data_IF_413808909094
#
_entry.id   IF_413808909094
#
_cell.length_a   1.000
_cell.length_b   1.000
_cell.length_c   1.000
_cell.angle_alpha   90.00
_cell.angle_beta   90.00
_cell.angle_gamma   90.00
#
_symmetry.space_group_name_H-M   'P 1'
#
loop_
_entity.id
_entity.type
_entity.pdbx_description
1 polymer ?
2 non-polymer ?
3 non-polymer ?
4 water ?
#
# COMPACT_ATOMS: atom_id res chain seq x y z
N UNK A 20 10.87 13.65 4.04
CA UNK A 20 10.35 12.48 3.30
C UNK A 20 10.18 12.84 1.83
N UNK A 21 11.31 13.13 1.17
CA UNK A 21 11.27 13.66 -0.20
C UNK A 21 11.82 12.64 -1.20
N UNK A 22 12.91 11.97 -0.83
CA UNK A 22 13.69 11.16 -1.76
C UNK A 22 13.47 9.68 -1.48
N UNK A 23 13.42 8.87 -2.53
CA UNK A 23 13.31 7.42 -2.40
C UNK A 23 14.66 6.78 -2.76
N UNK A 24 15.16 5.95 -1.84
CA UNK A 24 16.40 5.23 -2.05
C UNK A 24 16.10 3.73 -2.12
N UNK A 25 17.06 2.97 -2.65
CA UNK A 25 17.00 1.51 -2.61
C UNK A 25 17.11 1.06 -1.15
N UNK A 26 16.18 0.19 -0.75
CA UNK A 26 16.04 -0.25 0.63
C UNK A 26 17.22 -1.14 1.02
N UNK A 27 17.82 -1.84 0.03
CA UNK A 27 18.89 -2.78 0.29
C UNK A 27 20.21 -2.06 0.52
N UNK A 28 20.51 -1.05 -0.31
CA UNK A 28 21.86 -0.49 -0.36
C UNK A 28 21.90 1.03 -0.20
N UNK A 29 20.77 1.72 -0.44
CA UNK A 29 20.71 3.16 -0.22
C UNK A 29 20.94 3.99 -1.48
N UNK A 30 21.02 3.31 -2.64
CA UNK A 30 21.15 3.98 -3.93
C UNK A 30 19.98 4.95 -4.12
N UNK A 31 20.28 6.17 -4.58
CA UNK A 31 19.27 7.16 -4.92
C UNK A 31 18.49 6.70 -6.15
N UNK A 32 17.15 6.68 -6.07
CA UNK A 32 16.33 6.13 -7.14
C UNK A 32 15.37 7.20 -7.69
N UNK A 33 14.58 7.85 -6.83
CA UNK A 33 13.52 8.72 -7.31
C UNK A 33 13.13 9.75 -6.25
N UNK A 34 12.17 10.62 -6.59
CA UNK A 34 11.67 11.64 -5.69
C UNK A 34 10.15 11.54 -5.60
N UNK A 35 9.58 11.98 -4.48
CA UNK A 35 8.14 12.00 -4.29
C UNK A 35 7.49 12.95 -5.30
N UNK A 36 8.20 14.02 -5.66
CA UNK A 36 7.73 15.01 -6.63
C UNK A 36 7.49 14.36 -7.99
N UNK A 37 8.12 13.21 -8.26
CA UNK A 37 8.07 12.57 -9.55
C UNK A 37 7.00 11.47 -9.61
N UNK A 38 6.21 11.34 -8.54
CA UNK A 38 5.08 10.42 -8.54
C UNK A 38 4.12 10.83 -9.65
N UNK A 39 3.60 9.82 -10.37
CA UNK A 39 2.76 10.02 -11.54
C UNK A 39 1.44 9.28 -11.36
N UNK A 40 0.29 9.97 -11.30
CA UNK A 40 -1.01 9.30 -11.20
C UNK A 40 -1.45 8.70 -12.53
N UNK A 41 -1.03 7.45 -12.78
CA UNK A 41 -1.42 6.72 -13.98
C UNK A 41 -2.81 6.16 -13.79
N UNK A 42 -3.75 6.58 -14.66
CA UNK A 42 -5.12 6.09 -14.61
C UNK A 42 -5.86 6.49 -13.34
N UNK A 43 -5.43 7.58 -12.69
CA UNK A 43 -6.13 8.13 -11.55
C UNK A 43 -5.33 8.08 -10.24
N UNK A 44 -4.42 7.10 -10.12
CA UNK A 44 -3.68 6.92 -8.88
C UNK A 44 -2.24 6.51 -9.20
N UNK A 45 -1.30 6.94 -8.33
CA UNK A 45 0.10 6.61 -8.47
C UNK A 45 0.35 5.17 -8.01
N UNK A 46 -0.53 4.68 -7.13
CA UNK A 46 -0.41 3.32 -6.59
C UNK A 46 -1.30 2.37 -7.38
N UNK A 47 -0.71 1.27 -7.83
CA UNK A 47 -1.43 0.17 -8.44
C UNK A 47 -1.02 -1.14 -7.79
N UNK A 48 -2.01 -1.91 -7.33
CA UNK A 48 -1.77 -3.23 -6.77
C UNK A 48 -2.03 -4.26 -7.87
N UNK A 49 -0.99 -5.04 -8.20
CA UNK A 49 -1.01 -5.92 -9.37
C UNK A 49 -0.45 -7.28 -8.97
N UNK A 50 -0.75 -8.30 -9.79
CA UNK A 50 -0.11 -9.61 -9.63
C UNK A 50 0.41 -10.10 -10.98
N UNK A 51 1.54 -10.82 -10.94
CA UNK A 51 2.20 -11.34 -12.13
C UNK A 51 1.73 -12.79 -12.35
N UNK A 52 2.10 -13.45 -13.48
CA UNK A 52 1.68 -14.83 -13.76
C UNK A 52 2.19 -15.87 -12.76
N UNK A 53 3.21 -15.50 -11.97
CA UNK A 53 3.74 -16.37 -10.94
C UNK A 53 3.00 -16.14 -9.61
N UNK A 54 1.99 -15.26 -9.62
CA UNK A 54 1.08 -15.10 -8.50
C UNK A 54 1.61 -14.14 -7.43
N UNK A 55 2.72 -13.47 -7.75
CA UNK A 55 3.33 -12.52 -6.83
C UNK A 55 2.53 -11.22 -6.90
N UNK A 56 2.15 -10.69 -5.74
CA UNK A 56 1.44 -9.43 -5.65
C UNK A 56 2.45 -8.33 -5.31
N UNK A 57 2.35 -7.22 -6.05
CA UNK A 57 3.19 -6.06 -5.85
C UNK A 57 2.31 -4.83 -5.70
N UNK A 58 2.68 -3.95 -4.75
CA UNK A 58 2.18 -2.59 -4.72
C UNK A 58 3.16 -1.72 -5.50
N UNK A 59 2.71 -1.26 -6.68
CA UNK A 59 3.57 -0.56 -7.63
C UNK A 59 3.24 0.93 -7.56
N UNK A 60 4.28 1.74 -7.41
CA UNK A 60 4.16 3.19 -7.47
C UNK A 60 4.75 3.66 -8.79
N UNK A 61 4.00 4.52 -9.49
CA UNK A 61 4.40 5.01 -10.80
C UNK A 61 5.18 6.32 -10.68
N UNK A 62 6.33 6.39 -11.33
CA UNK A 62 7.15 7.58 -11.37
C UNK A 62 7.40 7.99 -12.83
N UNK A 63 7.37 9.31 -13.05
CA UNK A 63 7.71 9.87 -14.36
C UNK A 63 9.18 9.64 -14.67
N UNK A 64 10.01 9.72 -13.63
CA UNK A 64 11.46 9.72 -13.75
C UNK A 64 12.05 8.86 -12.64
N UNK A 65 13.23 8.29 -12.91
CA UNK A 65 14.01 7.59 -11.91
C UNK A 65 15.48 7.61 -12.33
N UNK A 66 16.37 7.24 -11.40
CA UNK A 66 17.79 7.20 -11.66
C UNK A 66 18.42 6.07 -10.85
N UNK A 67 19.67 5.72 -11.19
CA UNK A 67 20.43 4.74 -10.43
C UNK A 67 19.96 3.30 -10.66
N UNK A 68 19.11 3.11 -11.68
CA UNK A 68 18.63 1.78 -12.03
C UNK A 68 19.50 1.23 -13.16
N UNK A 69 19.32 -0.06 -13.43
CA UNK A 69 19.90 -0.70 -14.59
C UNK A 69 18.81 -1.54 -15.24
N UNK A 70 18.45 -1.16 -16.48
CA UNK A 70 17.37 -1.82 -17.21
C UNK A 70 17.96 -2.99 -18.00
N UNK A 71 17.39 -4.19 -17.80
CA UNK A 71 17.97 -5.42 -18.30
C UNK A 71 17.02 -6.02 -19.32
N UNK A 72 17.60 -6.53 -20.42
CA UNK A 72 16.84 -7.17 -21.48
C UNK A 72 16.18 -6.15 -22.40
N UNK A 73 15.49 -6.66 -23.42
CA UNK A 73 14.76 -5.83 -24.37
C UNK A 73 13.31 -5.71 -23.90
N UNK A 74 12.57 -4.65 -24.29
CA UNK A 74 11.18 -4.47 -23.87
C UNK A 74 10.29 -5.64 -24.30
N UNK A 75 9.30 -5.94 -23.45
CA UNK A 75 8.33 -6.99 -23.72
C UNK A 75 6.93 -6.50 -23.38
N UNK A 76 5.95 -6.85 -24.22
CA UNK A 76 4.56 -6.45 -24.03
C UNK A 76 3.73 -7.53 -23.33
N UNK A 77 4.33 -8.70 -23.10
CA UNK A 77 3.61 -9.84 -22.53
C UNK A 77 3.26 -9.54 -21.07
N UNK A 78 1.96 -9.63 -20.76
CA UNK A 78 1.45 -9.53 -19.40
C UNK A 78 1.67 -8.13 -18.82
N UNK A 79 1.69 -7.10 -19.68
CA UNK A 79 1.87 -5.74 -19.22
C UNK A 79 0.62 -5.28 -18.47
N UNK A 80 0.81 -4.75 -17.26
CA UNK A 80 -0.27 -4.26 -16.42
C UNK A 80 -0.82 -2.94 -16.98
N UNK A 81 -0.03 -2.27 -17.83
CA UNK A 81 -0.39 -0.98 -18.37
C UNK A 81 -0.55 -1.11 -19.89
N UNK A 82 -1.80 -0.93 -20.34
CA UNK A 82 -2.15 -1.10 -21.75
C UNK A 82 -1.38 -0.09 -22.58
N UNK A 83 -0.80 -0.59 -23.69
CA UNK A 83 -0.06 0.25 -24.63
C UNK A 83 1.44 0.32 -24.32
N UNK A 84 1.87 -0.29 -23.21
CA UNK A 84 3.26 -0.17 -22.78
C UNK A 84 3.95 -1.52 -22.76
N UNK A 85 5.22 -1.53 -23.17
CA UNK A 85 6.10 -2.67 -23.03
C UNK A 85 7.03 -2.40 -21.85
N UNK A 86 7.51 -3.47 -21.20
CA UNK A 86 8.24 -3.33 -19.95
C UNK A 86 9.64 -3.91 -20.06
N UNK A 87 10.56 -3.33 -19.28
CA UNK A 87 11.90 -3.86 -19.07
C UNK A 87 12.13 -3.92 -17.56
N UNK A 88 12.83 -4.97 -17.12
CA UNK A 88 13.13 -5.16 -15.72
C UNK A 88 14.08 -4.04 -15.28
N UNK A 89 13.79 -3.46 -14.11
CA UNK A 89 14.62 -2.40 -13.55
C UNK A 89 15.28 -2.92 -12.28
N UNK A 90 16.60 -3.10 -12.33
CA UNK A 90 17.39 -3.46 -11.16
C UNK A 90 17.98 -2.19 -10.56
N UNK A 91 18.27 -2.26 -9.25
CA UNK A 91 19.15 -1.29 -8.62
C UNK A 91 20.52 -1.41 -9.28
N UNK A 92 21.02 -0.28 -9.80
CA UNK A 92 22.31 -0.25 -10.48
C UNK A 92 23.47 -0.56 -9.54
N UNK A 93 23.27 -0.36 -8.24
CA UNK A 93 24.31 -0.55 -7.26
C UNK A 93 24.34 -2.01 -6.80
N UNK A 94 23.22 -2.51 -6.25
CA UNK A 94 23.22 -3.79 -5.57
C UNK A 94 22.51 -4.89 -6.37
N UNK A 95 21.80 -4.52 -7.44
CA UNK A 95 21.21 -5.49 -8.35
C UNK A 95 19.84 -5.99 -7.90
N UNK A 96 19.31 -5.40 -6.82
CA UNK A 96 17.99 -5.74 -6.31
C UNK A 96 16.93 -5.31 -7.32
N UNK A 97 15.92 -6.17 -7.52
CA UNK A 97 14.85 -5.89 -8.46
C UNK A 97 13.91 -4.84 -7.85
N UNK A 98 13.88 -3.65 -8.45
CA UNK A 98 13.14 -2.53 -7.88
C UNK A 98 11.83 -2.29 -8.64
N UNK A 99 11.71 -2.81 -9.85
CA UNK A 99 10.48 -2.67 -10.62
C UNK A 99 10.70 -2.83 -12.12
N UNK A 100 10.04 -1.97 -12.91
CA UNK A 100 10.09 -2.04 -14.35
C UNK A 100 10.08 -0.64 -14.95
N UNK A 101 10.70 -0.51 -16.13
CA UNK A 101 10.55 0.68 -16.95
C UNK A 101 9.52 0.37 -18.04
N UNK A 102 8.62 1.33 -18.28
CA UNK A 102 7.57 1.17 -19.28
C UNK A 102 7.86 2.13 -20.43
N UNK A 103 7.65 1.66 -21.65
CA UNK A 103 7.89 2.46 -22.85
C UNK A 103 6.95 2.01 -23.96
N UNK A 104 6.94 2.80 -25.05
CA UNK A 104 6.22 2.42 -26.27
C UNK A 104 4.76 2.83 -26.26
N UNK A 105 4.35 3.60 -25.23
CA UNK A 105 2.98 4.05 -25.09
C UNK A 105 2.87 5.53 -25.43
N UNK A 106 1.83 6.18 -24.90
CA UNK A 106 1.59 7.59 -25.17
C UNK A 106 0.93 8.25 -23.97
N UNK A 107 1.36 9.49 -23.68
CA UNK A 107 0.79 10.31 -22.61
C UNK A 107 0.81 9.55 -21.29
N UNK A 108 1.99 9.27 -20.69
CA UNK A 108 3.29 9.55 -21.29
C UNK A 108 3.85 8.39 -22.12
N UNK A 109 4.93 8.67 -22.86
CA UNK A 109 5.58 7.65 -23.67
C UNK A 109 6.26 6.62 -22.79
N UNK A 110 6.91 7.09 -21.70
CA UNK A 110 7.65 6.22 -20.81
C UNK A 110 7.39 6.61 -19.36
N UNK A 111 7.52 5.64 -18.45
CA UNK A 111 7.46 5.87 -17.01
C UNK A 111 8.05 4.66 -16.29
N UNK A 112 8.18 4.77 -14.96
CA UNK A 112 8.66 3.66 -14.14
C UNK A 112 7.57 3.20 -13.18
N UNK A 113 7.46 1.87 -13.05
CA UNK A 113 6.66 1.25 -12.01
C UNK A 113 7.57 0.57 -10.99
N UNK A 114 7.68 1.17 -9.79
CA UNK A 114 8.62 0.71 -8.78
C UNK A 114 7.86 0.09 -7.62
N UNK A 115 8.44 -0.98 -7.05
CA UNK A 115 7.84 -1.71 -5.94
C UNK A 115 8.07 -0.91 -4.65
N UNK A 116 6.98 -0.45 -4.03
CA UNK A 116 7.03 0.50 -2.94
C UNK A 116 7.84 -0.07 -1.77
N UNK A 117 7.67 -1.36 -1.49
CA UNK A 117 8.25 -1.95 -0.28
C UNK A 117 9.73 -2.24 -0.47
N UNK A 118 10.27 -2.01 -1.68
CA UNK A 118 11.69 -2.19 -1.93
C UNK A 118 12.39 -0.83 -1.99
N UNK A 119 11.65 0.23 -1.65
CA UNK A 119 12.23 1.57 -1.56
C UNK A 119 12.17 2.05 -0.11
N UNK A 120 13.04 3.02 0.22
CA UNK A 120 13.05 3.66 1.53
C UNK A 120 12.94 5.17 1.33
N UNK A 121 11.98 5.79 2.01
CA UNK A 121 11.70 7.20 1.83
C UNK A 121 12.38 7.99 2.94
N UNK A 122 12.98 9.13 2.58
CA UNK A 122 13.64 9.98 3.56
C UNK A 122 14.01 11.35 2.99
N UNK A 123 14.67 12.21 3.80
CA UNK A 123 14.98 13.57 3.39
C UNK A 123 16.10 13.68 2.37
N UNK A 124 16.27 14.88 1.81
CA UNK A 124 17.33 15.17 0.85
C UNK A 124 18.70 15.05 1.54
N UNK B 21 -5.20 -8.81 17.82
CA UNK B 21 -3.86 -9.18 18.34
C UNK B 21 -3.13 -7.98 18.93
N UNK B 22 -2.20 -8.26 19.83
CA UNK B 22 -1.41 -7.22 20.49
C UNK B 22 0.03 -7.24 19.97
N UNK B 23 0.64 -6.06 20.00
CA UNK B 23 2.07 -5.90 19.78
C UNK B 23 2.75 -5.63 21.13
N UNK B 24 3.77 -6.44 21.44
CA UNK B 24 4.54 -6.29 22.66
C UNK B 24 5.97 -5.92 22.32
N UNK B 25 6.69 -5.37 23.31
CA UNK B 25 8.11 -5.13 23.19
C UNK B 25 8.84 -6.47 23.05
N UNK B 26 9.71 -6.57 22.03
CA UNK B 26 10.36 -7.81 21.69
C UNK B 26 11.40 -8.17 22.75
N UNK B 27 11.93 -7.15 23.44
CA UNK B 27 13.00 -7.35 24.41
C UNK B 27 12.44 -7.88 25.73
N UNK B 28 11.31 -7.31 26.20
CA UNK B 28 10.87 -7.56 27.57
C UNK B 28 9.42 -8.02 27.66
N UNK B 29 8.61 -7.79 26.61
CA UNK B 29 7.25 -8.31 26.56
C UNK B 29 6.20 -7.29 27.02
N UNK B 30 6.63 -6.04 27.27
CA UNK B 30 5.74 -4.96 27.62
C UNK B 30 4.67 -4.79 26.53
N UNK B 31 3.41 -4.68 26.94
CA UNK B 31 2.31 -4.40 26.01
C UNK B 31 2.45 -2.97 25.50
N UNK B 32 2.39 -2.83 24.16
CA UNK B 32 2.64 -1.54 23.52
C UNK B 32 1.41 -1.07 22.75
N UNK B 33 0.87 -1.92 21.87
CA UNK B 33 -0.21 -1.49 21.00
C UNK B 33 -1.06 -2.67 20.56
N UNK B 34 -2.10 -2.37 19.78
CA UNK B 34 -3.04 -3.37 19.29
C UNK B 34 -3.11 -3.28 17.76
N UNK B 35 -3.46 -4.40 17.12
CA UNK B 35 -3.62 -4.44 15.67
C UNK B 35 -4.79 -3.55 15.24
N UNK B 36 -5.81 -3.44 16.10
CA UNK B 36 -6.97 -2.61 15.84
C UNK B 36 -6.58 -1.13 15.71
N UNK B 37 -5.42 -0.75 16.25
CA UNK B 37 -4.98 0.63 16.27
C UNK B 37 -4.05 0.96 15.11
N UNK B 38 -3.84 0.01 14.19
CA UNK B 38 -3.06 0.28 12.99
C UNK B 38 -3.71 1.42 12.20
N UNK B 39 -2.87 2.33 11.71
CA UNK B 39 -3.35 3.58 11.12
C UNK B 39 -2.72 3.76 9.74
N UNK B 40 -3.50 3.74 8.64
CA UNK B 40 -2.95 3.94 7.30
C UNK B 40 -2.63 5.40 7.02
N UNK B 41 -1.40 5.81 7.38
CA UNK B 41 -0.94 7.17 7.15
C UNK B 41 -0.48 7.29 5.70
N UNK B 42 -1.12 8.18 4.94
CA UNK B 42 -0.77 8.42 3.55
C UNK B 42 -1.03 7.22 2.65
N UNK B 43 -1.95 6.33 3.06
CA UNK B 43 -2.36 5.21 2.24
C UNK B 43 -2.01 3.85 2.82
N UNK B 44 -0.94 3.78 3.62
CA UNK B 44 -0.48 2.50 4.15
C UNK B 44 0.00 2.68 5.59
N UNK B 45 -0.17 1.63 6.40
CA UNK B 45 0.28 1.63 7.77
C UNK B 45 1.78 1.39 7.83
N UNK B 46 2.34 0.74 6.80
CA UNK B 46 3.76 0.45 6.73
C UNK B 46 4.46 1.53 5.90
N UNK B 47 5.54 2.09 6.47
CA UNK B 47 6.43 3.00 5.76
C UNK B 47 7.87 2.53 5.96
N UNK B 48 8.61 2.37 4.86
CA UNK B 48 10.05 2.16 4.94
C UNK B 48 10.73 3.51 4.76
N UNK B 49 11.51 3.92 5.76
CA UNK B 49 12.07 5.26 5.82
C UNK B 49 13.55 5.17 6.17
N UNK B 50 14.29 6.25 5.88
CA UNK B 50 15.67 6.39 6.31
C UNK B 50 15.86 7.76 6.96
N UNK B 51 16.72 7.82 7.98
CA UNK B 51 17.00 9.05 8.71
C UNK B 51 18.23 9.72 8.10
N UNK B 52 18.62 10.94 8.53
CA UNK B 52 19.79 11.63 7.98
C UNK B 52 21.13 10.92 8.18
N UNK B 53 21.18 9.96 9.11
CA UNK B 53 22.37 9.15 9.32
C UNK B 53 22.36 7.91 8.42
N UNK B 54 21.29 7.76 7.61
CA UNK B 54 21.23 6.70 6.61
C UNK B 54 20.76 5.37 7.18
N UNK B 55 20.22 5.39 8.41
CA UNK B 55 19.65 4.20 9.02
C UNK B 55 18.26 3.97 8.43
N UNK B 56 17.98 2.73 8.00
CA UNK B 56 16.71 2.37 7.40
C UNK B 56 15.85 1.66 8.46
N UNK B 57 14.58 2.08 8.56
CA UNK B 57 13.61 1.51 9.48
C UNK B 57 12.33 1.14 8.74
N UNK B 58 11.74 -0.01 9.09
CA UNK B 58 10.42 -0.38 8.63
C UNK B 58 9.42 0.00 9.73
N UNK B 59 8.63 1.06 9.48
CA UNK B 59 7.83 1.70 10.51
C UNK B 59 6.35 1.36 10.27
N UNK B 60 5.68 0.90 11.34
CA UNK B 60 4.25 0.70 11.34
C UNK B 60 3.58 1.81 12.16
N UNK B 61 2.52 2.41 11.61
CA UNK B 61 1.85 3.54 12.23
C UNK B 61 0.67 3.06 13.08
N UNK B 62 0.62 3.54 14.33
CA UNK B 62 -0.48 3.25 15.23
C UNK B 62 -1.10 4.54 15.76
N UNK B 63 -2.43 4.56 15.88
CA UNK B 63 -3.14 5.74 16.38
C UNK B 63 -2.84 5.96 17.86
N UNK B 64 -2.68 4.86 18.59
CA UNK B 64 -2.47 4.88 20.03
C UNK B 64 -1.39 3.86 20.39
N UNK B 65 -0.79 4.05 21.57
CA UNK B 65 0.12 3.09 22.17
C UNK B 65 0.14 3.28 23.68
N UNK B 66 0.77 2.34 24.37
CA UNK B 66 0.91 2.40 25.82
C UNK B 66 2.24 1.76 26.23
N UNK B 67 2.66 2.02 27.47
CA UNK B 67 3.84 1.39 28.01
C UNK B 67 5.15 1.95 27.47
N UNK B 68 5.07 3.07 26.72
CA UNK B 68 6.24 3.72 26.17
C UNK B 68 6.67 4.85 27.11
N UNK B 69 7.86 5.41 26.85
CA UNK B 69 8.33 6.60 27.53
C UNK B 69 8.93 7.53 26.48
N UNK B 70 8.32 8.71 26.33
CA UNK B 70 8.73 9.66 25.30
C UNK B 70 9.79 10.59 25.89
N UNK B 71 10.92 10.69 25.19
CA UNK B 71 12.09 11.39 25.71
C UNK B 71 12.37 12.61 24.86
N UNK B 72 12.73 13.72 25.52
CA UNK B 72 13.07 14.96 24.83
C UNK B 72 11.82 15.73 24.44
N UNK B 73 12.03 16.93 23.88
CA UNK B 73 10.94 17.77 23.41
C UNK B 73 10.68 17.49 21.94
N UNK B 74 9.45 17.71 21.43
CA UNK B 74 9.15 17.46 20.02
C UNK B 74 10.04 18.26 19.07
N UNK B 75 10.37 17.65 17.93
CA UNK B 75 11.19 18.29 16.91
C UNK B 75 10.55 18.06 15.54
N UNK B 76 10.57 19.10 14.71
CA UNK B 76 10.01 19.04 13.36
C UNK B 76 11.07 18.73 12.29
N UNK B 77 12.34 18.74 12.71
CA UNK B 77 13.45 18.56 11.77
C UNK B 77 13.44 17.12 11.25
N UNK B 78 13.41 16.99 9.92
CA UNK B 78 13.57 15.72 9.22
C UNK B 78 12.43 14.77 9.54
N UNK B 79 11.23 15.33 9.78
CA UNK B 79 10.05 14.52 10.04
C UNK B 79 9.63 13.78 8.77
N UNK B 80 9.42 12.46 8.89
CA UNK B 80 8.96 11.64 7.78
C UNK B 80 7.51 11.96 7.42
N UNK B 81 6.77 12.53 8.38
CA UNK B 81 5.36 12.83 8.19
C UNK B 81 5.16 14.34 8.26
N UNK B 82 4.81 14.94 7.11
CA UNK B 82 4.68 16.39 6.99
C UNK B 82 3.58 16.88 7.93
N UNK B 83 3.88 17.97 8.65
CA UNK B 83 2.92 18.59 9.56
C UNK B 83 3.01 18.06 10.98
N UNK B 84 3.89 17.09 11.21
CA UNK B 84 4.04 16.48 12.53
C UNK B 84 5.46 16.69 13.06
N UNK B 85 5.55 16.92 14.38
CA UNK B 85 6.80 16.92 15.11
C UNK B 85 6.95 15.59 15.84
N UNK B 86 8.19 15.16 16.08
CA UNK B 86 8.45 13.82 16.59
C UNK B 86 9.19 13.86 17.93
N UNK B 87 8.93 12.82 18.74
CA UNK B 87 9.67 12.56 19.97
C UNK B 87 10.06 11.09 19.99
N UNK B 88 11.25 10.78 20.51
CA UNK B 88 11.72 9.41 20.59
C UNK B 88 10.86 8.63 21.58
N UNK B 89 10.48 7.41 21.21
CA UNK B 89 9.66 6.55 22.04
C UNK B 89 10.46 5.33 22.48
N UNK B 90 10.77 5.26 23.78
CA UNK B 90 11.41 4.09 24.37
C UNK B 90 10.35 3.19 25.00
N UNK B 91 10.66 1.88 25.10
CA UNK B 91 9.90 0.99 25.97
C UNK B 91 10.06 1.49 27.40
N UNK B 92 8.92 1.73 28.08
CA UNK B 92 8.93 2.23 29.45
C UNK B 92 9.51 1.22 30.43
N UNK B 93 9.48 -0.07 30.06
CA UNK B 93 9.90 -1.14 30.93
C UNK B 93 11.41 -1.35 30.80
N UNK B 94 11.88 -1.64 29.58
CA UNK B 94 13.27 -2.06 29.38
C UNK B 94 14.13 -0.99 28.72
N UNK B 95 13.52 0.08 28.18
CA UNK B 95 14.26 1.20 27.65
C UNK B 95 14.68 1.02 26.18
N UNK B 96 14.23 -0.06 25.55
CA UNK B 96 14.50 -0.31 24.15
C UNK B 96 13.83 0.73 23.26
N UNK B 97 14.53 1.21 22.23
CA UNK B 97 14.00 2.21 21.31
C UNK B 97 13.00 1.54 20.39
N UNK B 98 11.72 1.89 20.52
CA UNK B 98 10.66 1.20 19.81
C UNK B 98 10.15 2.05 18.64
N UNK B 99 10.41 3.37 18.65
CA UNK B 99 9.99 4.22 17.56
C UNK B 99 9.90 5.69 17.95
N UNK B 100 8.84 6.36 17.47
CA UNK B 100 8.64 7.79 17.70
C UNK B 100 7.16 8.10 17.90
N UNK B 101 6.87 9.14 18.67
CA UNK B 101 5.53 9.70 18.77
C UNK B 101 5.45 10.95 17.90
N UNK B 102 4.35 11.08 17.16
CA UNK B 102 4.13 12.22 16.29
C UNK B 102 2.99 13.07 16.84
N UNK B 103 3.14 14.39 16.78
CA UNK B 103 2.14 15.31 17.30
C UNK B 103 2.16 16.61 16.51
N UNK B 104 1.14 17.44 16.74
CA UNK B 104 1.09 18.80 16.23
C UNK B 104 0.49 18.87 14.81
N UNK B 105 -0.07 17.76 14.33
CA UNK B 105 -0.75 17.74 13.05
C UNK B 105 -2.27 17.74 13.22
N UNK B 106 -2.98 17.22 12.20
CA UNK B 106 -4.42 17.14 12.24
C UNK B 106 -4.89 15.91 11.46
N UNK B 107 -5.92 15.24 12.00
CA UNK B 107 -6.56 14.08 11.38
C UNK B 107 -5.51 13.03 11.02
N UNK B 108 -4.86 12.37 12.01
CA UNK B 108 -5.05 12.66 13.43
C UNK B 108 -4.07 13.70 13.97
N UNK B 109 -4.32 14.17 15.19
CA UNK B 109 -3.45 15.14 15.84
C UNK B 109 -2.13 14.47 16.22
N UNK B 110 -2.23 13.23 16.72
CA UNK B 110 -1.08 12.48 17.19
C UNK B 110 -1.18 11.02 16.74
N UNK B 111 -0.01 10.38 16.62
CA UNK B 111 0.08 8.95 16.34
C UNK B 111 1.50 8.48 16.64
N UNK B 112 1.71 7.16 16.56
CA UNK B 112 3.01 6.55 16.80
C UNK B 112 3.51 5.87 15.52
N UNK B 113 4.81 6.02 15.26
CA UNK B 113 5.51 5.20 14.29
C UNK B 113 6.46 4.24 15.00
N UNK B 114 6.13 2.95 14.98
CA UNK B 114 6.87 1.94 15.73
C UNK B 114 7.64 1.03 14.77
N UNK B 115 8.84 0.65 15.17
CA UNK B 115 9.72 -0.20 14.37
C UNK B 115 9.21 -1.64 14.47
N UNK B 116 8.77 -2.20 13.34
CA UNK B 116 8.08 -3.47 13.30
C UNK B 116 8.95 -4.59 13.86
N UNK B 117 10.26 -4.55 13.56
CA UNK B 117 11.17 -5.64 13.90
C UNK B 117 11.52 -5.62 15.39
N UNK B 118 11.13 -4.57 16.12
CA UNK B 118 11.39 -4.48 17.54
C UNK B 118 10.12 -4.78 18.34
N UNK B 119 9.07 -5.23 17.63
CA UNK B 119 7.83 -5.64 18.27
C UNK B 119 7.63 -7.14 18.06
N UNK B 120 6.83 -7.75 18.95
CA UNK B 120 6.39 -9.12 18.80
C UNK B 120 4.86 -9.14 18.80
N UNK B 121 4.29 -9.77 17.77
CA UNK B 121 2.83 -9.82 17.62
C UNK B 121 2.33 -11.13 18.20
N UNK B 122 1.20 -11.07 18.92
CA UNK B 122 0.66 -12.25 19.59
C UNK B 122 -0.72 -11.99 20.16
N UNK B 123 -1.39 -13.03 20.73
CA UNK B 123 -2.75 -12.88 21.24
C UNK B 123 -2.80 -12.11 22.57
N UNK B 124 -4.03 -11.73 22.95
CA UNK B 124 -4.26 -10.93 24.15
C UNK B 124 -3.89 -11.74 25.40
N UNK C 19 -2.29 -8.17 -19.60
CA UNK C 19 -2.04 -8.80 -18.29
C UNK C 19 -3.00 -8.28 -17.22
N UNK C 20 -4.30 -8.32 -17.53
CA UNK C 20 -5.34 -7.88 -16.60
C UNK C 20 -6.65 -8.60 -16.93
N UNK C 21 -6.66 -9.92 -16.71
CA UNK C 21 -7.78 -10.77 -17.09
C UNK C 21 -8.55 -11.24 -15.86
N UNK C 22 -7.85 -11.57 -14.77
CA UNK C 22 -8.47 -11.98 -13.52
C UNK C 22 -8.34 -10.83 -12.51
N UNK C 23 -9.42 -10.61 -11.73
CA UNK C 23 -9.41 -9.64 -10.65
C UNK C 23 -9.42 -10.39 -9.32
N UNK C 24 -8.43 -10.07 -8.46
CA UNK C 24 -8.27 -10.74 -7.18
C UNK C 24 -8.42 -9.73 -6.06
N UNK C 25 -8.66 -10.23 -4.83
CA UNK C 25 -8.63 -9.41 -3.64
C UNK C 25 -7.21 -8.88 -3.41
N UNK C 26 -7.08 -7.57 -3.18
CA UNK C 26 -5.78 -6.93 -3.09
C UNK C 26 -5.09 -7.32 -1.79
N UNK C 27 -5.89 -7.65 -0.76
CA UNK C 27 -5.36 -7.94 0.57
C UNK C 27 -4.77 -9.34 0.62
N UNK C 28 -5.45 -10.34 0.03
CA UNK C 28 -5.10 -11.73 0.24
C UNK C 28 -4.92 -12.52 -1.06
N UNK C 29 -5.46 -12.02 -2.18
CA UNK C 29 -5.24 -12.66 -3.47
C UNK C 29 -6.36 -13.62 -3.90
N UNK C 30 -7.44 -13.63 -3.11
CA UNK C 30 -8.63 -14.42 -3.43
C UNK C 30 -9.14 -14.05 -4.83
N UNK C 31 -9.43 -15.07 -5.65
CA UNK C 31 -10.03 -14.87 -6.95
C UNK C 31 -11.46 -14.37 -6.78
N UNK C 32 -11.80 -13.27 -7.48
CA UNK C 32 -13.09 -12.63 -7.31
C UNK C 32 -13.87 -12.63 -8.63
N UNK C 33 -13.26 -12.13 -9.71
CA UNK C 33 -13.99 -12.00 -10.97
C UNK C 33 -13.04 -12.02 -12.17
N UNK C 34 -13.66 -11.99 -13.35
CA UNK C 34 -12.95 -12.07 -14.62
C UNK C 34 -13.34 -10.87 -15.50
N UNK C 35 -12.44 -10.51 -16.41
CA UNK C 35 -12.66 -9.41 -17.34
C UNK C 35 -13.82 -9.74 -18.27
N UNK C 36 -14.00 -11.03 -18.59
CA UNK C 36 -15.07 -11.48 -19.47
C UNK C 36 -16.44 -11.16 -18.86
N UNK C 37 -16.49 -10.98 -17.52
CA UNK C 37 -17.74 -10.79 -16.81
C UNK C 37 -18.04 -9.31 -16.57
N UNK C 38 -17.20 -8.41 -17.13
CA UNK C 38 -17.43 -6.98 -16.98
C UNK C 38 -18.77 -6.63 -17.61
N UNK C 39 -19.53 -5.76 -16.94
CA UNK C 39 -20.88 -5.40 -17.35
C UNK C 39 -20.98 -3.88 -17.55
N UNK C 47 -17.73 2.92 -13.30
CA UNK C 47 -18.60 4.04 -12.85
C UNK C 47 -17.97 4.72 -11.66
N UNK C 48 -17.82 6.05 -11.75
CA UNK C 48 -17.30 6.85 -10.65
C UNK C 48 -18.50 7.42 -9.88
N UNK C 49 -18.56 7.09 -8.58
CA UNK C 49 -19.68 7.44 -7.73
C UNK C 49 -19.16 8.05 -6.43
N UNK C 50 -20.06 8.76 -5.72
CA UNK C 50 -19.74 9.32 -4.42
C UNK C 50 -20.86 8.98 -3.43
N UNK C 51 -20.46 8.74 -2.17
CA UNK C 51 -21.38 8.29 -1.14
C UNK C 51 -21.88 9.50 -0.33
N UNK C 57 -15.60 6.68 -5.13
CA UNK C 57 -15.20 5.31 -5.50
C UNK C 57 -15.24 5.15 -7.01
N UNK C 58 -14.23 4.47 -7.55
CA UNK C 58 -14.28 3.92 -8.91
C UNK C 58 -14.80 2.50 -8.82
N UNK C 59 -16.04 2.29 -9.29
CA UNK C 59 -16.72 1.01 -9.16
C UNK C 59 -16.71 0.30 -10.50
N UNK C 60 -16.28 -0.97 -10.50
CA UNK C 60 -16.34 -1.82 -11.68
C UNK C 60 -17.49 -2.81 -11.53
N UNK C 61 -18.35 -2.87 -12.55
CA UNK C 61 -19.55 -3.68 -12.51
C UNK C 61 -19.29 -5.02 -13.17
N UNK C 62 -19.67 -6.10 -12.47
CA UNK C 62 -19.52 -7.45 -12.99
C UNK C 62 -20.87 -8.17 -12.95
N UNK C 63 -21.15 -8.96 -13.99
CA UNK C 63 -22.34 -9.79 -14.04
C UNK C 63 -22.25 -10.90 -12.99
N UNK C 64 -21.03 -11.41 -12.80
CA UNK C 64 -20.79 -12.55 -11.92
C UNK C 64 -19.56 -12.27 -11.05
N UNK C 65 -19.50 -12.94 -9.89
CA UNK C 65 -18.30 -12.94 -9.06
C UNK C 65 -18.25 -14.22 -8.25
N UNK C 66 -17.10 -14.45 -7.61
CA UNK C 66 -16.92 -15.63 -6.76
C UNK C 66 -16.00 -15.27 -5.60
N UNK C 67 -15.99 -16.13 -4.58
CA UNK C 67 -15.07 -15.99 -3.45
C UNK C 67 -15.45 -14.85 -2.51
N UNK C 68 -16.67 -14.30 -2.67
CA UNK C 68 -17.15 -13.26 -1.78
C UNK C 68 -18.02 -13.89 -0.69
N UNK C 69 -18.36 -13.07 0.30
CA UNK C 69 -19.39 -13.39 1.27
C UNK C 69 -20.31 -12.18 1.41
N UNK C 70 -21.59 -12.35 1.05
CA UNK C 70 -22.56 -11.27 1.10
C UNK C 70 -23.21 -11.26 2.48
N UNK C 71 -23.18 -10.09 3.14
CA UNK C 71 -23.58 -9.96 4.53
C UNK C 71 -24.85 -9.11 4.63
N UNK C 73 -29.00 -7.88 5.01
CA UNK C 73 -30.17 -7.94 4.11
C UNK C 73 -30.11 -6.77 3.13
N UNK C 74 -30.70 -6.89 1.92
CA UNK C 74 -30.59 -5.84 0.91
C UNK C 74 -31.17 -4.51 1.39
N UNK C 75 -30.56 -3.41 0.93
CA UNK C 75 -31.01 -2.07 1.26
C UNK C 75 -31.01 -1.21 -0.01
N UNK C 76 -32.05 -0.39 -0.15
CA UNK C 76 -32.18 0.50 -1.29
C UNK C 76 -31.67 1.92 -1.00
N UNK C 77 -31.30 2.18 0.26
CA UNK C 77 -30.89 3.50 0.68
C UNK C 77 -29.56 3.87 0.03
N UNK C 78 -29.55 5.00 -0.67
CA UNK C 78 -28.35 5.59 -1.24
C UNK C 78 -27.72 4.69 -2.30
N UNK C 79 -28.55 3.92 -3.02
CA UNK C 79 -28.07 3.05 -4.08
C UNK C 79 -27.62 3.92 -5.26
N UNK C 80 -26.40 3.68 -5.75
CA UNK C 80 -25.85 4.40 -6.88
C UNK C 80 -26.54 3.97 -8.17
N UNK C 81 -27.17 2.78 -8.16
CA UNK C 81 -27.82 2.24 -9.34
C UNK C 81 -29.34 2.14 -9.10
N UNK C 84 -32.09 -0.78 -7.88
CA UNK C 84 -31.37 -1.95 -7.30
C UNK C 84 -31.13 -1.71 -5.81
N UNK C 85 -31.27 -2.79 -5.03
CA UNK C 85 -30.93 -2.80 -3.61
C UNK C 85 -29.58 -3.49 -3.46
N UNK C 86 -28.82 -3.11 -2.43
CA UNK C 86 -27.44 -3.55 -2.29
C UNK C 86 -27.22 -4.33 -1.00
N UNK C 87 -26.25 -5.25 -1.07
CA UNK C 87 -25.76 -6.00 0.07
C UNK C 87 -24.23 -5.93 0.06
N UNK C 88 -23.62 -5.82 1.25
CA UNK C 88 -22.19 -5.68 1.37
C UNK C 88 -21.53 -6.98 0.91
N UNK C 89 -20.46 -6.83 0.11
CA UNK C 89 -19.70 -7.97 -0.39
C UNK C 89 -18.31 -7.96 0.22
N UNK C 90 -18.04 -8.93 1.10
CA UNK C 90 -16.73 -9.09 1.70
C UNK C 90 -15.97 -10.17 0.93
N UNK C 91 -14.63 -10.08 0.97
CA UNK C 91 -13.77 -11.19 0.57
C UNK C 91 -14.05 -12.36 1.51
N UNK C 92 -14.39 -13.52 0.92
CA UNK C 92 -14.69 -14.72 1.68
C UNK C 92 -13.46 -15.25 2.43
N UNK C 93 -12.27 -14.89 1.95
CA UNK C 93 -11.02 -15.40 2.51
C UNK C 93 -10.59 -14.52 3.69
N UNK C 94 -10.40 -13.22 3.45
CA UNK C 94 -9.78 -12.35 4.45
C UNK C 94 -10.76 -11.38 5.08
N UNK C 95 -11.97 -11.25 4.52
CA UNK C 95 -13.02 -10.43 5.12
C UNK C 95 -12.97 -8.96 4.71
N UNK C 96 -12.05 -8.61 3.81
CA UNK C 96 -11.92 -7.25 3.30
C UNK C 96 -13.15 -6.87 2.49
N UNK C 97 -13.62 -5.63 2.65
CA UNK C 97 -14.78 -5.13 1.94
C UNK C 97 -14.39 -4.83 0.49
N UNK C 98 -14.97 -5.59 -0.45
CA UNK C 98 -14.59 -5.50 -1.86
C UNK C 98 -15.63 -4.72 -2.67
N UNK C 99 -16.86 -4.61 -2.14
CA UNK C 99 -17.91 -3.88 -2.84
C UNK C 99 -19.31 -4.30 -2.38
N UNK C 100 -20.23 -4.41 -3.34
CA UNK C 100 -21.62 -4.72 -3.06
C UNK C 100 -22.20 -5.64 -4.13
N UNK C 101 -23.20 -6.44 -3.72
CA UNK C 101 -24.05 -7.16 -4.66
C UNK C 101 -25.34 -6.38 -4.84
N UNK C 102 -25.80 -6.27 -6.09
CA UNK C 102 -27.01 -5.54 -6.42
C UNK C 102 -28.07 -6.54 -6.88
N UNK C 103 -29.32 -6.31 -6.45
CA UNK C 103 -30.43 -7.18 -6.79
C UNK C 103 -31.73 -6.36 -6.86
N UNK C 106 -33.91 -5.08 -13.06
CA UNK C 106 -34.20 -5.85 -14.30
C UNK C 106 -33.18 -5.48 -15.39
N UNK C 107 -32.76 -6.51 -16.14
CA UNK C 107 -31.85 -6.34 -17.27
C UNK C 107 -30.58 -5.60 -16.82
N UNK C 108 -29.71 -6.20 -15.97
CA UNK C 108 -29.96 -7.50 -15.35
C UNK C 108 -30.67 -7.42 -14.01
N UNK C 109 -31.12 -8.57 -13.51
CA UNK C 109 -31.77 -8.64 -12.21
C UNK C 109 -30.75 -8.38 -11.11
N UNK C 110 -29.54 -8.95 -11.25
CA UNK C 110 -28.49 -8.85 -10.25
C UNK C 110 -27.14 -8.61 -10.91
N UNK C 111 -26.24 -7.97 -10.17
CA UNK C 111 -24.86 -7.77 -10.59
C UNK C 111 -24.02 -7.38 -9.38
N UNK C 112 -22.69 -7.28 -9.58
CA UNK C 112 -21.77 -6.87 -8.53
C UNK C 112 -21.09 -5.54 -8.90
N UNK C 113 -20.99 -4.64 -7.91
CA UNK C 113 -20.21 -3.43 -8.03
C UNK C 113 -19.01 -3.48 -7.08
N UNK C 114 -17.82 -3.65 -7.67
CA UNK C 114 -16.61 -3.88 -6.88
C UNK C 114 -15.70 -2.67 -6.97
N UNK C 115 -15.04 -2.36 -5.85
CA UNK C 115 -14.18 -1.19 -5.74
C UNK C 115 -12.85 -1.50 -6.41
N UNK C 116 -12.53 -0.76 -7.47
CA UNK C 116 -11.37 -1.03 -8.31
C UNK C 116 -10.07 -0.98 -7.50
N UNK C 117 -9.98 -0.03 -6.55
CA UNK C 117 -8.75 0.20 -5.81
C UNK C 117 -8.53 -0.87 -4.73
N UNK C 118 -9.52 -1.74 -4.51
CA UNK C 118 -9.38 -2.81 -3.53
C UNK C 118 -9.16 -4.15 -4.24
N UNK C 119 -8.98 -4.10 -5.57
CA UNK C 119 -8.76 -5.28 -6.36
C UNK C 119 -7.36 -5.22 -6.99
N UNK C 120 -6.84 -6.40 -7.36
CA UNK C 120 -5.60 -6.50 -8.10
C UNK C 120 -5.88 -7.23 -9.41
N UNK C 121 -5.49 -6.60 -10.52
CA UNK C 121 -5.71 -7.17 -11.85
C UNK C 121 -4.44 -7.89 -12.28
N UNK C 122 -4.60 -9.08 -12.89
CA UNK C 122 -3.48 -9.81 -13.44
C UNK C 122 -3.93 -10.86 -14.44
N UNK C 123 -2.97 -11.51 -15.16
CA UNK C 123 -3.31 -12.47 -16.21
C UNK C 123 -3.84 -13.80 -15.68
N UNK C 124 -4.39 -14.61 -16.59
CA UNK C 124 -4.93 -15.92 -16.25
C UNK C 124 -3.82 -16.85 -15.78
X LIG D 1 20.31 -1.30 -4.11
X LIG E 1 3.56 -7.39 -15.74
X LIG E 1 5.95 -10.11 -15.14
X LIG E 1 4.31 -6.26 -15.95
X LIG E 1 5.79 -6.37 -15.71
X LIG E 1 6.32 -7.79 -15.85
X LIG E 1 6.79 -12.26 -14.42
X LIG E 1 6.91 -14.20 -15.88
X LIG E 1 7.45 -14.42 -13.55
X LIG E 1 7.20 -13.08 -13.35
X LIG E 1 5.49 -8.74 -14.98
X LIG E 1 4.01 -8.61 -15.27
X LIG E 1 6.53 -10.81 -14.16
X LIG E 1 6.81 -10.30 -13.08
X LIG E 1 6.66 -12.85 -15.68
X LIG E 1 7.31 -15.00 -14.81
X LIG E 1 7.56 -16.35 -15.00
X LIG E 1 6.17 -11.92 -17.06
X LIG E 1 3.79 -5.23 -16.32
X LIG E 1 3.24 -9.53 -15.11
X LIG E 1 2.70 -7.33 -15.91
X LIG E 1 5.83 -10.48 -15.91
X LIG E 1 6.25 -5.79 -16.35
X LIG E 1 5.98 -6.04 -14.81
X LIG E 1 6.25 -8.08 -16.79
X LIG E 1 7.26 -7.83 -15.58
X LIG E 1 6.81 -14.57 -16.73
X LIG E 1 7.72 -14.96 -12.82
X LIG E 1 7.30 -12.70 -12.50
X LIG E 1 5.64 -8.47 -14.03
X LIG E 1 7.47 -16.70 -15.79
X LIG E 1 7.82 -16.84 -14.32
X LIG F 1 10.67 -3.52 26.69
X LIG G 1 12.54 11.33 11.06
X LIG G 1 15.64 11.03 13.00
X LIG G 1 11.52 11.08 11.96
X LIG G 1 11.90 10.57 13.31
X LIG G 1 13.31 10.96 13.74
X LIG G 1 17.95 10.73 13.65
X LIG G 1 19.59 12.51 13.57
X LIG G 1 20.30 10.26 14.07
X LIG G 1 18.99 9.83 13.97
X LIG G 1 14.30 10.60 12.65
X LIG G 1 13.90 11.17 11.28
X LIG G 1 16.56 10.21 13.52
X LIG G 1 16.28 9.06 13.86
X LIG G 1 18.29 12.06 13.44
X LIG G 1 20.62 11.61 13.88
X LIG G 1 21.91 12.05 13.99
X LIG G 1 17.07 13.23 13.04
X LIG G 1 10.36 11.29 11.64
X LIG G 1 14.71 11.46 10.43
X LIG G 1 12.31 11.61 10.26
X LIG G 1 15.84 11.87 12.88
X LIG G 1 11.26 10.92 13.96
X LIG G 1 11.83 9.58 13.29
X LIG G 1 13.34 11.92 13.90
X LIG G 1 13.54 10.50 14.57
X LIG G 1 19.79 13.42 13.42
X LIG G 1 20.97 9.66 14.29
X LIG G 1 18.79 8.92 14.09
X LIG G 1 14.32 9.61 12.56
X LIG G 1 22.10 12.89 13.87
X LIG G 1 22.54 11.48 14.19
X LIG H 1 -9.17 -11.05 0.72
#
# INVERSE_FOLDING_TARGET
>A
AMPLDAGGQNSTQMVLAPGASIFRCRQCGQTISRRDWLLPMGGDHEHVVFNPAGMIFRVWCFSLAQGLRLIGAPSGEFSWFKGYDWTIALCGQCGSHLGWHYEGGSQPQTFFGLIKDRLAEGPAD
>B
AMPLDAGGQNSTQMVLAPGASIFRCRQCGQTISRRDWLLPMGGDHEHVVFNPAGMIFRVWCFSLAQGLRLIGAPSGEFSWFKGYDWTIALCGQCGSHLGWHYEGGSQPQTFFGLIKDRLAEGPAD
>C
AMPLDAGGQNSTQMVLAPGASIFRCRQCGQTISRRDWLLPMGGDHEHVVFNPAGMIFRVWCFSLAQGLRLIGAPSGEFSWFKGYDWTIALCGQCGSHLGWHYEGGSQPQTFFGLIKDRLAEGPAD
>D hetero
1 ZN ZN
>E hetero
1 W2F N1 N2 C3 C4 C5 C7 C9 C11 C12 C1 C2 C6 O1 C8 C10 N3 CL1 O2 O3 H2 H7 H4 H3 H5 H6 H8 H9 H10 H1 H12 H11
>F hetero
1 ZN ZN
>G hetero
1 W2F N1 N2 C3 C4 C5 C7 C9 C11 C12 C1 C2 C6 O1 C8 C10 N3 CL1 O2 O3 H2 H7 H4 H3 H5 H6 H8 H9 H10 H1 H12 H11
>H hetero
1 ZN ZN
#
